data_IF_454294156431
#
_entry.id   IF_454294156431
#
_cell.length_a   1.000
_cell.length_b   1.000
_cell.length_c   1.000
_cell.angle_alpha   90.00
_cell.angle_beta   90.00
_cell.angle_gamma   90.00
#
_symmetry.space_group_name_H-M   'P 1'
#
loop_
_entity.id
_entity.type
_entity.pdbx_description
1 polymer ?
#
# COMPACT_ATOMS: atom_id res chain seq x y z
N UNK A 1 -3.00 -0.66 -25.04
CA UNK A 1 -3.14 -1.94 -24.40
C UNK A 1 -2.21 -3.16 -24.19
N UNK A 2 -1.13 -3.38 -25.44
CA UNK A 2 -0.49 -4.48 -25.50
C UNK A 2 1.02 -4.15 -24.84
N UNK A 3 1.26 -2.65 -24.85
CA UNK A 3 2.80 -2.64 -23.97
C UNK A 3 2.33 -2.94 -22.07
N UNK A 4 1.49 -2.57 -21.85
CA UNK A 4 1.07 -2.59 -20.60
C UNK A 4 0.86 -4.26 -20.19
N UNK A 5 0.36 -5.31 -20.84
CA UNK A 5 0.57 -6.59 -20.75
C UNK A 5 1.98 -6.95 -20.50
N UNK A 6 2.59 -6.40 -21.57
CA UNK A 6 4.10 -7.18 -21.91
C UNK A 6 4.52 -6.22 -20.90
N UNK A 7 4.80 -5.70 -19.84
CA UNK A 7 5.11 -4.95 -18.35
C UNK A 7 4.82 -5.84 -17.69
N UNK A 8 3.54 -6.02 -17.54
CA UNK A 8 2.79 -6.80 -16.00
C UNK A 8 3.85 -8.03 -16.16
N UNK A 9 4.04 -9.17 -17.48
CA UNK A 9 4.20 -10.52 -17.36
C UNK A 9 5.66 -10.53 -17.11
N UNK A 10 6.50 -9.01 -17.11
CA UNK A 10 7.93 -9.41 -16.88
C UNK A 10 7.79 -8.79 -15.04
N UNK A 11 7.59 -8.40 -14.41
CA UNK A 11 7.20 -8.16 -13.12
C UNK A 11 6.80 -9.54 -12.35
N UNK A 12 8.37 -9.85 -11.70
CA UNK A 12 7.68 -10.83 -10.60
C UNK A 12 7.98 -9.93 -9.29
N UNK A 13 5.98 -10.06 -8.60
CA UNK A 13 5.52 -9.28 -7.53
C UNK A 13 5.79 -10.56 -6.78
N UNK A 14 6.40 -10.07 -5.17
CA UNK A 14 6.34 -11.06 -4.31
C UNK A 14 4.86 -10.66 -3.37
N UNK A 15 3.87 -9.80 -4.00
CA UNK A 15 2.55 -10.13 -3.27
C UNK A 15 1.51 -10.25 -4.96
N UNK A 16 0.77 -10.45 -3.99
CA UNK A 16 -0.67 -10.66 -5.03
C UNK A 16 -0.86 -8.90 -5.73
N UNK A 17 -0.79 -8.42 -7.34
CA UNK A 17 -1.14 -7.18 -8.12
C UNK A 17 -2.61 -7.35 -8.87
N UNK A 18 -3.44 -6.29 -8.23
CA UNK A 18 -4.51 -5.97 -8.74
C UNK A 18 -4.45 -5.47 -9.58
N UNK A 19 -5.51 -5.42 -10.62
CA UNK A 19 -5.97 -4.06 -12.29
C UNK A 19 -7.26 -3.90 -11.92
N UNK A 20 -7.31 -2.03 -11.26
CA UNK A 20 -8.43 -1.63 -11.13
C UNK A 20 -8.66 -0.94 -12.54
N UNK A 21 -9.05 -1.71 -13.69
CA UNK A 21 -9.38 -1.32 -14.62
C UNK A 21 -10.86 -0.17 -15.16
N UNK A 22 -11.22 -0.47 -14.03
CA UNK A 22 -12.83 -0.03 -14.04
C UNK A 22 -12.74 1.71 -12.86
N UNK A 23 -11.90 1.68 -12.11
CA UNK A 23 -11.01 3.01 -11.07
C UNK A 23 -12.51 2.93 -9.84
N UNK A 24 -12.72 1.16 -9.85
CA UNK A 24 -13.81 1.18 -8.79
C UNK A 24 -13.25 2.00 -7.38
N UNK A 25 -11.92 1.54 -7.29
CA UNK A 25 -10.92 1.53 -5.73
C UNK A 25 -11.19 2.96 -5.32
N UNK A 26 -10.82 4.43 -6.34
CA UNK A 26 -10.94 5.59 -6.18
C UNK A 26 -12.71 5.77 -6.03
N UNK A 27 -13.65 5.39 -6.99
CA UNK A 27 -14.69 5.76 -6.37
C UNK A 27 -15.46 5.42 -5.27
N UNK A 28 -14.87 4.03 -4.79
CA UNK A 28 -15.52 3.74 -3.27
C UNK A 28 -15.15 4.32 -2.42
N UNK A 29 -14.10 4.99 -2.66
CA UNK A 29 -12.75 5.52 -1.63
C UNK A 29 -13.08 7.25 -1.86
N UNK A 30 -14.04 7.84 -2.00
CA UNK A 30 -13.79 9.30 -2.37
C UNK A 30 -13.37 10.64 -1.36
N UNK A 31 -12.45 10.11 0.13
CA UNK A 31 -11.83 10.25 0.96
C UNK A 31 -10.08 10.20 0.68
N UNK A 32 -9.80 9.27 -0.72
CA UNK A 32 -8.62 8.81 -0.72
C UNK A 32 -8.11 10.35 -1.54
N UNK A 33 -6.96 10.96 -1.28
CA UNK A 33 -6.24 12.02 -1.51
C UNK A 33 -6.08 11.74 -2.79
N UNK A 34 -5.77 12.39 -3.75
CA UNK A 34 -5.10 12.72 -5.19
C UNK A 34 -3.61 12.28 -4.93
N UNK A 35 -3.05 12.69 -4.07
CA UNK A 35 -1.67 13.08 -3.67
C UNK A 35 -0.91 11.11 -3.60
N UNK A 36 -0.34 10.80 -4.86
CA UNK A 36 0.34 9.70 -4.59
C UNK A 36 1.18 9.36 -3.54
N UNK A 37 1.53 10.04 -2.65
CA UNK A 37 2.28 9.67 -1.42
C UNK A 37 1.34 9.30 -0.16
N UNK A 38 -0.18 9.35 -0.01
CA UNK A 38 -0.71 9.00 0.79
C UNK A 38 -1.47 7.82 0.27
N UNK A 39 -0.71 6.82 -1.20
CA UNK A 39 -1.72 6.05 -1.46
C UNK A 39 -1.30 4.63 -0.63
N UNK A 40 -0.19 4.68 0.09
CA UNK A 40 -0.06 3.54 0.60
C UNK A 40 -0.44 3.54 2.36
N UNK A 41 -0.74 2.39 2.93
CA UNK A 41 -1.76 2.27 3.76
C UNK A 41 -1.38 1.05 4.66
N UNK A 42 -1.04 1.17 5.53
CA UNK A 42 -1.13 0.00 7.00
C UNK A 42 -2.16 -0.15 7.42
N UNK A 43 -2.99 -1.55 6.95
CA UNK A 43 -3.75 -2.25 7.79
C UNK A 43 -3.99 -2.84 8.84
N UNK A 44 -4.98 -2.92 9.81
CA UNK A 44 -5.22 -3.62 10.97
C UNK A 44 -5.97 -5.02 10.24
N UNK A 45 -6.13 -5.83 11.35
CA UNK A 45 -7.10 -7.12 11.07
C UNK A 45 -8.47 -6.46 10.40
N UNK A 46 -9.06 -5.83 11.02
CA UNK A 46 -10.80 -5.47 10.71
C UNK A 46 -10.67 -4.25 9.76
N UNK A 47 -9.68 -4.47 8.47
CA UNK A 47 -9.00 -3.16 7.79
C UNK A 47 -9.17 -1.62 7.93
N UNK A 48 -8.74 -1.23 9.30
CA UNK A 48 -8.82 -0.20 9.50
C UNK A 48 -7.28 0.33 9.14
N UNK A 49 -7.17 1.89 8.66
CA UNK A 49 -6.17 2.41 8.32
C UNK A 49 -5.70 3.13 9.77
N UNK A 50 -3.99 2.04 9.93
CA UNK A 50 -3.24 3.13 11.00
C UNK A 50 -2.24 3.36 10.84
N UNK A 51 -1.78 3.74 9.15
CA UNK A 51 -0.52 4.80 9.08
C UNK A 51 -0.92 4.80 7.57
N UNK A 52 -0.85 6.05 7.35
CA UNK A 52 -0.55 6.54 5.74
C UNK A 52 0.55 6.88 5.60
N UNK A 53 1.23 6.77 4.10
CA UNK A 53 2.67 6.89 3.64
C UNK A 53 3.17 5.85 3.11
N UNK A 54 4.45 5.88 2.54
CA UNK A 54 5.27 4.75 2.11
C UNK A 54 6.53 4.61 2.67
N UNK A 55 6.42 3.88 3.55
CA UNK A 55 7.88 3.30 4.12
C UNK A 55 9.19 3.14 3.33
N UNK A 56 9.19 2.80 1.96
CA UNK A 56 10.58 2.49 1.38
C UNK A 56 11.19 3.99 1.15
N UNK A 57 10.34 4.91 1.14
CA UNK A 57 11.00 6.87 0.75
C UNK A 57 11.07 7.26 1.73
N UNK A 58 10.13 7.26 2.56
CA UNK A 58 10.63 8.38 4.14
C UNK A 58 10.72 7.24 4.89
N UNK A 59 11.38 7.65 5.59
CA UNK A 59 12.62 7.28 6.98
C UNK A 59 11.42 7.15 8.19
N UNK A 60 10.93 8.57 8.36
CA UNK A 60 9.83 8.66 9.54
C UNK A 60 8.62 7.58 9.41
N UNK A 61 8.08 7.87 8.30
CA UNK A 61 6.78 6.69 8.24
C UNK A 61 7.59 5.32 8.13
N UNK A 62 8.71 4.63 8.05
CA UNK A 62 9.37 3.91 7.95
C UNK A 62 9.33 3.23 9.51
N UNK A 63 9.78 4.49 10.80
CA UNK A 63 9.83 4.10 11.94
C UNK A 63 8.47 4.18 12.23
N UNK A 64 8.09 4.53 12.00
CA UNK A 64 6.36 4.64 12.64
C UNK A 64 5.65 3.35 11.93
N UNK A 65 6.07 2.54 10.94
CA UNK A 65 5.61 0.98 10.46
C UNK A 65 5.97 0.73 11.59
N UNK A 66 7.28 0.41 11.52
CA UNK A 66 8.05 -0.69 12.72
C UNK A 66 7.51 -0.35 14.13
N UNK A 67 6.95 0.71 14.54
CA UNK A 67 6.45 1.26 15.91
C UNK A 67 4.92 -0.05 15.82
N UNK A 68 4.52 0.69 14.97
CA UNK A 68 3.12 -0.01 15.25
C UNK A 68 3.19 -1.90 14.61
N UNK A 69 4.04 -2.35 14.20
CA UNK A 69 4.05 -3.92 13.74
C UNK A 69 4.74 -4.45 15.14
N UNK A 70 5.62 -3.77 15.94
CA UNK A 70 6.36 -4.11 16.72
C UNK A 70 5.00 -4.35 18.15
N UNK A 71 4.43 -3.31 18.33
CA UNK A 71 3.67 -3.08 19.49
C UNK A 71 2.63 -4.44 19.34
N UNK A 72 2.45 -4.99 17.56
CA UNK A 72 1.06 -5.14 17.53
C UNK A 72 1.58 -6.80 17.29
N UNK A 73 3.17 -7.16 16.89
CA UNK A 73 3.58 -8.30 16.44
C UNK A 73 4.52 -9.04 16.75
N UNK A 74 5.22 -7.96 18.08
CA UNK A 74 6.36 -8.03 18.61
C UNK A 74 7.64 -7.82 17.82
N UNK A 75 8.65 -7.62 18.61
CA UNK A 75 9.95 -7.50 18.02
C UNK A 75 10.36 -8.63 17.08
N UNK A 76 10.87 -7.80 15.89
CA UNK A 76 11.82 -8.91 15.39
C UNK A 76 13.30 -9.40 15.69
N UNK A 77 13.47 -10.88 15.41
CA UNK A 77 14.26 -11.38 16.40
C UNK A 77 15.44 -10.92 15.74
#
# INVERSE_FOLDING_TARGET
MGAFRLAIKQITASAPLYVDSLGILEKVNPQIPSNPDLHTFLLDENNNVLLVGNPVWNEKIEEMFWQIVEEKLGKRE
#
